data_IF_926683958266
#
_entry.id   IF_926683958266
#
_cell.length_a   1.000
_cell.length_b   1.000
_cell.length_c   1.000
_cell.angle_alpha   90.00
_cell.angle_beta   90.00
_cell.angle_gamma   90.00
#
_symmetry.space_group_name_H-M   'P 1'
#
loop_
_entity.id
_entity.type
_entity.pdbx_description
1 polymer ?
#
# COMPACT_ATOMS: atom_id res chain seq x y z
N UNK A 1 29.22 9.71 82.30
CA UNK A 1 28.96 9.07 80.77
C UNK A 1 27.99 9.39 79.99
N UNK A 2 28.82 9.98 78.58
CA UNK A 2 28.37 11.07 77.82
C UNK A 2 27.93 10.44 76.69
N UNK A 3 26.98 10.81 76.37
CA UNK A 3 25.52 10.80 74.83
C UNK A 3 26.26 9.63 73.91
N UNK A 4 27.92 10.31 73.62
CA UNK A 4 28.53 9.45 72.73
C UNK A 4 28.36 7.73 72.50
N UNK A 5 28.25 7.30 74.15
CA UNK A 5 28.46 6.15 74.54
C UNK A 5 27.14 5.05 73.90
N UNK A 6 26.26 5.95 74.15
CA UNK A 6 24.93 5.27 73.81
C UNK A 6 24.84 5.49 72.38
N UNK A 7 25.07 6.54 71.76
CA UNK A 7 25.40 5.81 70.44
C UNK A 7 25.74 4.66 69.40
N UNK A 8 26.58 4.72 70.00
CA UNK A 8 28.04 3.29 69.44
C UNK A 8 27.68 2.14 70.05
N UNK A 9 26.65 1.84 70.69
CA UNK A 9 26.47 0.41 71.14
C UNK A 9 24.98 0.15 70.77
N UNK A 10 24.38 0.94 69.49
CA UNK A 10 22.99 0.34 68.91
C UNK A 10 22.99 0.38 67.07
N UNK A 11 24.18 0.87 66.59
CA UNK A 11 24.15 0.76 65.21
C UNK A 11 24.95 0.04 64.44
N UNK A 12 24.34 -1.10 64.11
CA UNK A 12 24.82 -2.22 63.00
C UNK A 12 24.55 -1.56 61.79
N UNK A 13 26.10 -1.58 61.14
CA UNK A 13 25.81 -0.21 59.73
C UNK A 13 25.89 -0.72 58.88
N UNK A 14 24.87 -1.99 58.91
CA UNK A 14 24.49 -3.22 57.70
C UNK A 14 23.26 -4.02 57.49
N UNK A 15 22.38 -3.87 58.79
CA UNK A 15 21.58 -4.94 58.72
C UNK A 15 20.17 -4.22 58.61
N UNK A 16 20.16 -2.83 58.83
CA UNK A 16 18.81 -2.35 57.84
C UNK A 16 18.72 -1.48 56.94
N UNK A 17 20.14 -1.63 56.13
CA UNK A 17 19.81 -0.66 55.37
C UNK A 17 18.94 -1.23 53.57
N UNK A 18 19.59 -2.97 53.89
CA UNK A 18 18.97 -3.73 52.92
C UNK A 18 17.02 -3.72 52.63
N UNK A 19 16.77 -4.09 54.36
CA UNK A 19 15.77 -3.81 54.35
C UNK A 19 14.15 -2.42 53.63
N UNK A 20 15.47 -2.01 54.12
CA UNK A 20 14.84 -0.07 54.03
C UNK A 20 14.88 -0.31 52.46
N UNK A 21 16.13 -0.23 51.43
CA UNK A 21 16.48 -0.60 50.29
C UNK A 21 15.05 -1.09 49.73
N UNK A 22 15.27 -2.30 49.78
CA UNK A 22 14.23 -3.09 49.35
C UNK A 22 12.62 -3.06 49.56
N UNK A 23 12.28 -2.41 50.66
CA UNK A 23 11.01 -1.60 50.70
C UNK A 23 10.98 -0.34 49.80
N UNK A 24 11.91 0.39 49.50
CA UNK A 24 11.59 1.54 48.58
C UNK A 24 11.21 1.41 47.45
N UNK A 25 12.06 -0.05 46.94
CA UNK A 25 12.26 -0.40 45.84
C UNK A 25 10.91 -1.28 45.33
N UNK A 26 10.11 -1.59 46.69
CA UNK A 26 8.66 -2.50 46.14
C UNK A 26 7.74 -1.12 45.75
N UNK A 27 7.46 -0.44 46.49
CA UNK A 27 6.73 0.70 46.81
C UNK A 27 7.26 1.57 45.42
N UNK A 28 8.14 1.79 45.02
CA UNK A 28 8.67 2.68 43.88
C UNK A 28 8.54 1.41 42.84
N UNK A 29 8.13 0.39 42.52
CA UNK A 29 7.55 -0.79 41.53
C UNK A 29 5.94 -0.64 41.55
N UNK A 30 5.64 -0.65 43.08
CA UNK A 30 3.80 -0.93 42.93
C UNK A 30 3.18 0.46 42.51
N UNK A 31 4.15 1.72 42.65
CA UNK A 31 3.90 3.05 42.20
C UNK A 31 4.10 3.36 41.02
N UNK A 32 5.17 2.78 40.11
CA UNK A 32 5.36 2.67 38.76
C UNK A 32 4.32 1.87 37.82
N UNK A 33 4.10 0.67 38.94
CA UNK A 33 3.22 -0.08 37.85
C UNK A 33 1.81 0.11 38.06
N UNK A 34 1.10 0.68 39.49
CA UNK A 34 -0.13 1.74 39.64
C UNK A 34 -0.45 2.96 38.58
N UNK A 35 0.55 3.84 38.19
CA UNK A 35 0.58 4.63 37.21
C UNK A 35 0.70 3.87 36.01
N UNK A 36 1.40 2.70 35.62
CA UNK A 36 1.62 2.22 34.39
C UNK A 36 0.21 1.48 33.81
N UNK A 37 -0.34 0.72 35.00
CA UNK A 37 -1.61 0.26 34.50
C UNK A 37 -2.95 1.14 34.38
N UNK A 38 -2.81 2.37 35.01
CA UNK A 38 -3.25 3.22 35.76
C UNK A 38 -3.36 4.09 34.12
N UNK A 39 -2.51 4.42 33.25
CA UNK A 39 -2.91 5.01 32.11
C UNK A 39 -3.76 4.39 31.07
N UNK A 40 -5.01 4.62 31.24
CA UNK A 40 -6.07 3.84 30.30
C UNK A 40 -5.80 4.66 28.65
N UNK A 41 -5.38 3.88 27.91
CA UNK A 41 -5.65 4.03 26.47
C UNK A 41 -6.84 4.55 26.13
N UNK A 42 -6.34 6.13 25.18
CA UNK A 42 -7.43 6.92 24.83
C UNK A 42 -8.34 6.89 23.64
N UNK A 43 -7.76 5.61 23.28
CA UNK A 43 -8.91 4.64 22.11
C UNK A 43 -9.23 3.27 22.75
N UNK A 44 -10.15 2.43 22.43
CA UNK A 44 -10.12 0.95 22.55
C UNK A 44 -9.37 0.40 21.46
N UNK A 45 -9.00 -0.96 21.95
CA UNK A 45 -8.92 -2.07 20.92
C UNK A 45 -9.55 -2.70 20.11
N UNK A 46 -9.87 -3.26 19.00
CA UNK A 46 -10.75 -3.80 18.67
C UNK A 46 -10.85 -5.17 18.38
N UNK A 47 -9.08 -5.59 18.27
CA UNK A 47 -8.93 -7.41 18.38
C UNK A 47 -8.01 -6.66 19.71
N UNK A 48 -8.53 -7.19 21.32
CA UNK A 48 -7.68 -7.23 22.36
C UNK A 48 -6.92 -8.71 22.25
N UNK A 49 -5.95 -8.67 23.00
CA UNK A 49 -5.40 -10.32 23.22
C UNK A 49 -6.18 -10.86 24.19
N UNK A 50 -6.09 -12.06 24.36
CA UNK A 50 -6.87 -12.38 25.47
C UNK A 50 -5.74 -12.37 26.35
N UNK A 51 -5.98 -12.56 28.04
CA UNK A 51 -5.35 -12.19 28.92
C UNK A 51 -3.68 -12.77 29.34
N UNK A 52 -4.22 -14.30 28.75
CA UNK A 52 -3.21 -15.22 28.61
C UNK A 52 -2.38 -15.21 27.19
N UNK A 53 -2.48 -14.33 26.37
CA UNK A 53 -2.18 -14.20 24.68
C UNK A 53 -1.13 -13.10 24.40
N UNK A 54 0.08 -13.74 23.77
CA UNK A 54 0.97 -12.71 23.36
C UNK A 54 0.38 -12.26 22.03
N UNK A 55 0.86 -10.81 22.41
CA UNK A 55 0.32 -9.94 20.87
C UNK A 55 0.99 -10.14 19.71
N UNK A 56 1.92 -11.14 19.73
CA UNK A 56 2.22 -11.61 18.11
C UNK A 56 1.75 -12.67 18.14
N UNK A 57 0.43 -13.46 18.44
CA UNK A 57 -0.40 -14.25 18.13
C UNK A 57 -1.60 -13.51 17.64
N UNK A 58 -1.75 -12.20 18.16
CA UNK A 58 -2.70 -11.18 17.66
C UNK A 58 -2.22 -10.98 16.33
N UNK A 59 -0.90 -10.65 16.00
CA UNK A 59 -0.50 -10.00 14.31
C UNK A 59 -0.82 -11.90 13.65
N UNK A 60 -0.24 -12.58 14.00
CA UNK A 60 -0.15 -13.62 12.97
C UNK A 60 -2.14 -14.33 12.68
N UNK A 61 -2.76 -14.18 13.75
CA UNK A 61 -4.62 -13.97 13.76
C UNK A 61 -4.69 -12.89 11.95
N UNK A 62 -4.80 -11.92 12.74
CA UNK A 62 -4.74 -10.80 11.72
C UNK A 62 -4.57 -11.25 10.40
N UNK A 63 -3.45 -11.79 10.05
CA UNK A 63 -3.12 -12.63 8.31
C UNK A 63 -3.89 -13.32 7.88
N UNK A 64 -5.02 -13.85 9.14
CA UNK A 64 -5.89 -15.09 8.27
C UNK A 64 -7.28 -14.15 8.29
N UNK A 65 -7.68 -13.42 9.56
CA UNK A 65 -8.61 -12.86 9.13
C UNK A 65 -8.89 -11.47 9.52
N UNK A 66 -8.19 -10.34 8.73
CA UNK A 66 -7.92 -9.29 8.85
C UNK A 66 -9.49 -8.41 8.32
N UNK A 67 -10.42 -9.21 7.11
CA UNK A 67 -11.23 -8.37 7.02
C UNK A 67 -12.48 -8.47 7.67
N UNK A 68 -12.65 -9.71 7.94
CA UNK A 68 -13.61 -10.09 9.37
C UNK A 68 -13.09 -8.98 10.61
N UNK A 69 -12.27 -9.11 11.27
CA UNK A 69 -11.44 -8.09 12.34
C UNK A 69 -12.00 -6.92 12.06
N UNK A 70 -11.56 -6.12 10.77
CA UNK A 70 -12.21 -4.44 9.89
C UNK A 70 -13.46 -4.53 10.31
N UNK A 71 -14.16 -5.11 9.45
CA UNK A 71 -15.49 -5.12 8.87
C UNK A 71 -16.21 -4.81 10.61
N UNK A 72 -15.68 -5.89 11.48
CA UNK A 72 -16.66 -6.05 13.15
C UNK A 72 -15.92 -4.60 13.54
N UNK A 73 -14.99 -4.46 13.63
CA UNK A 73 -14.29 -3.01 14.33
C UNK A 73 -14.88 -2.07 13.89
N UNK A 74 -14.80 -1.30 12.37
CA UNK A 74 -15.99 -0.10 11.32
C UNK A 74 -17.68 -0.83 12.09
N UNK A 75 -18.44 -1.77 12.13
CA UNK A 75 -19.60 -2.23 12.58
C UNK A 75 -19.85 -1.25 14.18
N UNK A 76 -18.75 -1.73 14.82
CA UNK A 76 -18.93 -1.77 16.42
C UNK A 76 -18.59 0.14 16.61
N UNK A 77 -17.66 0.31 16.04
CA UNK A 77 -17.44 1.71 16.57
C UNK A 77 -17.91 3.04 15.38
N UNK A 78 -18.33 2.42 14.83
CA UNK A 78 -18.74 3.54 13.42
C UNK A 78 -17.63 5.18 13.28
N UNK A 79 -17.82 5.74 13.41
CA UNK A 79 -16.83 7.25 13.54
C UNK A 79 -15.90 7.27 14.64
N UNK A 80 -15.99 6.82 15.28
CA UNK A 80 -14.89 6.86 16.36
C UNK A 80 -13.35 5.92 15.79
N UNK A 81 -12.24 6.73 16.75
CA UNK A 81 -11.27 6.08 16.42
C UNK A 81 -11.11 4.97 17.35
N UNK A 82 -10.14 4.11 16.56
CA UNK A 82 -10.06 3.05 17.12
C UNK A 82 -8.80 2.17 17.07
N UNK A 83 -7.88 1.29 17.82
CA UNK A 83 -6.91 0.81 18.11
C UNK A 83 -6.81 -0.82 17.28
N UNK A 84 -5.75 -1.04 16.38
CA UNK A 84 -6.18 -2.24 15.81
C UNK A 84 -4.70 -3.36 15.59
N UNK A 85 -4.44 -4.29 16.17
CA UNK A 85 -3.35 -5.07 16.29
C UNK A 85 -3.30 -5.51 14.76
N UNK A 86 -2.23 -5.03 13.79
CA UNK A 86 -2.40 -5.69 12.60
C UNK A 86 -1.00 -6.80 12.67
N UNK A 87 -1.08 -7.81 11.37
CA UNK A 87 0.59 -8.22 10.92
C UNK A 87 2.00 -7.30 10.91
N UNK A 88 1.72 -6.20 11.21
CA UNK A 88 2.79 -5.12 11.00
C UNK A 88 2.75 -4.56 12.40
N UNK A 89 2.06 -4.56 13.15
CA UNK A 89 1.82 -3.93 14.69
C UNK A 89 0.70 -3.25 14.89
N UNK A 90 0.63 -2.39 16.00
CA UNK A 90 -0.28 -1.62 16.83
C UNK A 90 -0.82 -0.50 15.76
N UNK A 91 -1.67 -0.38 15.03
CA UNK A 91 -1.85 0.81 14.47
C UNK A 91 -3.13 1.52 14.91
N UNK A 92 -3.56 3.36 15.07
CA UNK A 92 -4.54 4.08 15.29
C UNK A 92 -5.15 4.14 14.31
N UNK A 93 -6.78 3.43 13.78
CA UNK A 93 -7.50 3.94 13.00
C UNK A 93 -8.10 4.91 12.48
N UNK A 94 -8.58 5.91 11.75
CA UNK A 94 -9.34 7.00 11.75
C UNK A 94 -10.30 7.14 10.55
N UNK A 95 -11.43 7.88 11.15
CA UNK A 95 -12.68 8.00 10.11
C UNK A 95 -11.95 8.26 8.53
N UNK A 96 -12.50 8.46 7.57
CA UNK A 96 -12.34 8.72 6.47
C UNK A 96 -11.56 10.32 6.53
N UNK A 97 -12.32 11.24 7.19
CA UNK A 97 -12.53 12.25 7.18
C UNK A 97 -11.16 13.09 7.79
N UNK A 98 -10.48 12.28 8.30
CA UNK A 98 -9.04 12.49 8.79
C UNK A 98 -8.01 12.54 7.60
N UNK A 99 -8.53 11.85 6.63
CA UNK A 99 -7.46 12.02 5.12
C UNK A 99 -6.97 13.37 4.98
N UNK A 100 -7.72 14.25 4.29
CA UNK A 100 -7.71 15.85 4.84
C UNK A 100 -6.62 16.32 5.73
N UNK A 101 -6.90 15.66 6.76
CA UNK A 101 -5.85 16.37 8.08
C UNK A 101 -4.95 15.75 8.05
N UNK A 102 -4.26 14.61 7.89
CA UNK A 102 -3.49 13.70 7.83
C UNK A 102 -2.08 14.15 6.56
N UNK A 103 -2.93 14.25 5.27
CA UNK A 103 -2.23 14.37 4.38
C UNK A 103 -0.88 15.11 3.90
N UNK A 104 -0.89 16.51 4.71
CA UNK A 104 0.10 17.50 4.18
C UNK A 104 1.48 17.28 5.67
N UNK A 105 1.02 16.62 6.64
CA UNK A 105 1.66 16.85 7.78
C UNK A 105 3.04 16.14 7.62
N UNK A 106 3.92 17.20 7.86
CA UNK A 106 5.40 17.02 7.20
C UNK A 106 6.09 15.93 8.41
N UNK A 107 4.99 16.05 9.74
CA UNK A 107 6.08 15.23 10.94
C UNK A 107 5.24 13.85 10.66
N UNK A 108 4.35 13.61 9.89
CA UNK A 108 3.34 12.05 9.46
C UNK A 108 4.43 11.22 8.45
N UNK A 109 5.12 10.81 8.77
CA UNK A 109 5.52 9.78 7.58
C UNK A 109 5.58 8.59 6.74
N UNK A 110 5.05 8.20 5.70
CA UNK A 110 4.64 7.14 4.91
C UNK A 110 6.15 6.45 5.06
N UNK A 111 6.97 7.46 4.15
CA UNK A 111 8.42 6.37 4.30
C UNK A 111 9.18 5.81 5.19
N UNK A 112 8.85 6.66 6.09
CA UNK A 112 9.45 5.59 7.60
C UNK A 112 8.77 4.66 7.98
N UNK A 113 7.13 4.67 7.79
CA UNK A 113 6.60 3.53 8.08
C UNK A 113 6.73 2.42 7.18
N UNK A 114 6.65 2.73 5.67
CA UNK A 114 6.98 1.57 4.90
C UNK A 114 8.28 0.71 5.28
N UNK A 115 9.72 1.75 5.27
CA UNK A 115 11.03 1.43 5.54
C UNK A 115 10.68 0.48 6.84
N UNK A 116 10.03 0.76 7.82
CA UNK A 116 9.97 -0.46 9.03
C UNK A 116 9.48 -1.70 9.18
N UNK A 117 7.77 -1.55 7.92
CA UNK A 117 7.27 -2.56 7.18
C UNK A 117 7.87 -3.72 6.83
N UNK A 118 8.78 -3.20 5.68
CA UNK A 118 9.82 -3.76 5.16
C UNK A 118 11.20 -4.53 5.80
N UNK A 119 11.29 -4.36 6.81
CA UNK A 119 12.68 -4.42 7.52
C UNK A 119 13.67 -3.77 7.18
N UNK A 120 13.42 -2.74 6.65
CA UNK A 120 14.94 -1.89 5.79
C UNK A 120 15.85 -1.86 6.01
N UNK A 121 16.07 -1.83 7.74
CA UNK A 121 17.56 -1.88 8.68
C UNK A 121 18.25 -3.68 8.28
N UNK A 122 17.55 -4.61 7.76
CA UNK A 122 18.27 -5.27 7.75
C UNK A 122 19.19 -5.48 6.17
N UNK A 123 20.02 -6.39 5.86
CA UNK A 123 20.96 -6.45 4.87
C UNK A 123 20.62 -6.73 3.59
N UNK A 124 20.75 -5.84 2.18
CA UNK A 124 19.85 -6.50 1.60
C UNK A 124 18.75 -5.70 1.18
N UNK A 125 18.13 -5.24 1.99
CA UNK A 125 16.88 -4.40 1.90
C UNK A 125 17.02 -2.71 2.43
N UNK A 126 18.24 -2.84 2.85
CA UNK A 126 18.71 -1.21 2.98
C UNK A 126 18.39 0.28 2.00
N UNK A 127 17.91 -0.50 1.14
CA UNK A 127 17.60 0.56 0.06
C UNK A 127 15.75 0.89 0.35
N UNK A 128 15.25 0.31 0.65
CA UNK A 128 13.93 0.53 1.35
C UNK A 128 13.95 2.18 2.59
N UNK A 129 15.46 1.79 3.15
CA UNK A 129 15.85 3.11 4.01
C UNK A 129 15.82 4.42 3.18
N UNK A 130 16.38 4.33 2.30
CA UNK A 130 16.68 5.36 1.47
C UNK A 130 15.88 6.61 1.05
N UNK A 131 14.18 5.62 1.28
CA UNK A 131 12.75 6.22 0.27
C UNK A 131 12.87 7.29 1.61
N UNK A 132 13.67 6.71 2.85
CA UNK A 132 12.82 7.30 4.53
C UNK A 132 13.61 8.53 4.84
N UNK A 133 14.71 9.14 3.70
CA UNK A 133 15.25 10.43 3.43
C UNK A 133 14.86 11.43 4.27
N UNK A 134 14.85 12.11 5.30
CA UNK A 134 14.24 13.60 5.96
C UNK A 134 14.11 14.84 4.23
N UNK A 135 15.12 14.47 3.91
CA UNK A 135 14.39 15.50 2.56
C UNK A 135 13.95 14.99 1.47
N UNK A 136 13.26 13.93 1.45
CA UNK A 136 12.88 13.46 0.57
C UNK A 136 13.23 13.05 -0.60
N UNK A 137 14.93 13.06 -0.98
CA UNK A 137 15.69 13.27 -2.20
C UNK A 137 15.02 12.12 -3.34
N UNK A 138 14.76 10.91 -3.13
CA UNK A 138 13.89 9.95 -3.88
C UNK A 138 12.81 10.35 -4.38
N UNK A 139 11.91 10.79 -3.81
CA UNK A 139 10.71 11.42 -3.98
C UNK A 139 11.13 12.38 -4.97
N UNK A 140 12.07 12.89 -4.98
CA UNK A 140 12.03 14.70 -5.47
C UNK A 140 12.40 13.57 -6.70
N UNK A 141 13.61 12.88 -6.99
CA UNK A 141 14.26 12.69 -8.10
C UNK A 141 13.40 11.85 -9.05
N UNK A 142 12.75 10.89 -8.32
CA UNK A 142 11.21 10.08 -9.05
C UNK A 142 10.70 11.11 -9.10
N UNK A 143 10.26 11.78 -8.97
CA UNK A 143 8.85 12.51 -9.56
C UNK A 143 9.58 14.01 -10.81
N UNK A 144 11.36 14.26 -10.52
CA UNK A 144 11.64 14.97 -11.53
C UNK A 144 11.94 14.51 -13.01
N UNK A 145 12.68 12.98 -12.63
CA UNK A 145 13.32 12.12 -13.64
C UNK A 145 11.68 11.80 -14.80
N UNK A 146 10.75 11.12 -13.51
CA UNK A 146 9.21 10.76 -14.29
C UNK A 146 8.83 12.03 -14.60
N UNK A 147 8.44 13.49 -14.26
CA UNK A 147 8.18 14.45 -15.55
C UNK A 147 9.04 14.73 -16.12
N UNK A 148 10.52 14.50 -16.48
CA UNK A 148 11.64 14.77 -17.44
C UNK A 148 10.93 14.12 -18.80
N UNK A 149 10.86 12.84 -18.66
CA UNK A 149 10.38 11.20 -19.47
C UNK A 149 9.30 11.30 -19.33
N UNK A 150 7.88 11.73 -19.32
CA UNK A 150 6.80 11.91 -19.47
C UNK A 150 6.28 12.31 -21.22
N UNK A 151 7.38 12.39 -21.69
CA UNK A 151 7.75 12.72 -23.22
C UNK A 151 7.74 11.06 -23.99
N UNK A 152 7.98 10.78 -25.17
CA UNK A 152 7.63 9.23 -25.36
C UNK A 152 9.48 8.57 -25.24
N UNK A 153 8.97 7.51 -24.53
CA UNK A 153 9.97 5.87 -24.21
C UNK A 153 10.03 5.10 -25.43
N UNK A 154 10.31 4.98 -26.25
CA UNK A 154 10.49 4.07 -27.54
C UNK A 154 11.18 2.88 -26.66
N UNK A 155 10.33 1.85 -26.50
CA UNK A 155 10.68 0.54 -25.68
C UNK A 155 10.77 -0.95 -26.50
N UNK A 156 11.57 -1.81 -26.94
CA UNK A 156 11.22 -2.97 -27.24
C UNK A 156 10.46 -3.79 -26.91
N UNK A 157 9.27 -4.63 -27.24
CA UNK A 157 8.59 -5.34 -26.40
C UNK A 157 8.64 -6.54 -26.61
N UNK A 158 9.06 -7.02 -25.09
CA UNK A 158 9.33 -8.58 -25.19
C UNK A 158 8.68 -8.96 -24.04
N UNK A 159 7.99 -10.11 -24.22
CA UNK A 159 6.85 -10.83 -23.16
C UNK A 159 6.88 -10.60 -21.76
N UNK A 160 5.56 -10.26 -21.44
CA UNK A 160 5.37 -9.86 -19.75
C UNK A 160 5.32 -8.42 -19.53
N UNK A 161 4.04 -7.92 -18.45
CA UNK A 161 4.30 -6.55 -18.24
C UNK A 161 5.51 -6.30 -17.21
N UNK A 162 5.53 -6.75 -16.65
CA UNK A 162 6.36 -6.80 -15.30
C UNK A 162 7.84 -6.68 -16.37
N UNK A 163 8.27 -7.22 -17.30
CA UNK A 163 9.91 -6.91 -18.26
C UNK A 163 9.64 -5.43 -18.71
N UNK A 164 8.29 -5.02 -19.31
CA UNK A 164 8.15 -4.15 -19.88
C UNK A 164 7.73 -2.95 -18.78
N UNK A 165 7.25 -2.89 -17.56
CA UNK A 165 7.98 -2.12 -16.37
C UNK A 165 8.44 -2.21 -15.99
N UNK A 166 9.68 -3.19 -15.70
CA UNK A 166 11.22 -2.89 -15.59
C UNK A 166 12.27 -2.41 -16.78
N UNK A 167 11.60 -2.47 -18.19
CA UNK A 167 12.77 -1.81 -19.39
C UNK A 167 12.16 -0.10 -19.24
N UNK A 168 10.95 -0.16 -19.44
CA UNK A 168 10.53 1.50 -19.44
C UNK A 168 11.06 1.86 -18.10
N UNK A 169 11.10 1.72 -16.72
CA UNK A 169 11.71 2.08 -15.87
C UNK A 169 13.11 1.94 -15.58
N UNK A 170 14.09 1.38 -16.37
CA UNK A 170 15.52 0.88 -16.67
C UNK A 170 15.61 2.34 -17.55
N UNK A 171 14.73 2.99 -18.32
CA UNK A 171 14.93 3.71 -19.58
C UNK A 171 14.88 5.41 -18.72
N UNK A 172 13.92 5.25 -18.23
CA UNK A 172 13.83 6.51 -17.23
C UNK A 172 14.79 7.14 -16.50
N UNK A 173 15.02 5.90 -15.69
CA UNK A 173 15.94 6.35 -14.57
C UNK A 173 17.39 6.15 -14.99
N UNK A 174 18.12 5.59 -15.98
CA UNK A 174 19.22 5.33 -16.27
C UNK A 174 19.43 5.26 -17.68
N UNK A 175 18.86 5.49 -18.77
CA UNK A 175 18.87 5.71 -20.14
C UNK A 175 18.62 4.77 -20.96
N UNK A 176 18.77 4.44 -22.03
CA UNK A 176 18.94 3.86 -23.59
C UNK A 176 19.76 2.57 -23.14
N UNK A 177 21.11 2.81 -22.47
CA UNK A 177 21.87 2.03 -22.24
C UNK A 177 21.29 0.47 -21.67
N UNK A 178 20.87 0.47 -19.95
CA UNK A 178 20.67 -0.25 -19.15
C UNK A 178 19.59 -0.87 -19.33
N UNK A 179 18.41 0.52 -20.18
CA UNK A 179 17.12 -0.64 -20.57
C UNK A 179 17.37 -1.81 -21.83
N UNK A 180 18.14 -1.76 -22.33
CA UNK A 180 18.37 -3.00 -23.30
C UNK A 180 19.60 -4.32 -22.79
N UNK A 181 19.84 -3.78 -21.44
CA UNK A 181 20.78 -4.87 -20.85
C UNK A 181 19.76 -5.91 -20.48
N UNK A 182 19.55 -6.97 -20.71
CA UNK A 182 19.05 -8.44 -20.28
C UNK A 182 19.50 -8.66 -19.02
N UNK A 183 21.05 -9.03 -18.48
CA UNK A 183 21.40 -9.08 -16.95
C UNK A 183 20.53 -8.13 -16.23
N UNK A 184 20.51 -6.66 -16.64
CA UNK A 184 20.25 -5.80 -15.92
C UNK A 184 18.67 -5.86 -15.60
N UNK A 185 17.78 -5.94 -16.44
CA UNK A 185 16.48 -6.06 -16.47
C UNK A 185 16.10 -7.64 -15.54
N UNK A 186 16.98 -8.78 -15.54
CA UNK A 186 16.35 -9.43 -14.96
C UNK A 186 17.30 -9.46 -13.70
N UNK A 187 18.20 -8.73 -13.00
CA UNK A 187 18.59 -8.36 -11.94
C UNK A 187 17.66 -7.46 -11.09
N UNK A 188 17.07 -6.06 -12.04
CA UNK A 188 16.32 -5.04 -11.20
C UNK A 188 14.92 -6.01 -10.93
N UNK A 189 14.23 -6.67 -11.78
CA UNK A 189 13.18 -7.92 -11.92
C UNK A 189 13.03 -8.53 -10.67
N UNK A 190 13.84 -9.55 -10.27
CA UNK A 190 14.31 -10.43 -9.38
C UNK A 190 15.06 -9.57 -8.03
N UNK A 191 15.53 -8.55 -8.09
CA UNK A 191 15.84 -8.03 -6.50
C UNK A 191 14.15 -7.82 -6.15
N UNK A 192 13.85 -7.20 -7.16
CA UNK A 192 12.14 -5.95 -6.43
C UNK A 192 11.30 -7.16 -5.69
N UNK A 193 10.74 -8.18 -6.70
CA UNK A 193 10.48 -9.44 -6.44
C UNK A 193 10.81 -9.81 -5.10
N UNK A 194 12.37 -10.77 -5.04
CA UNK A 194 12.54 -10.70 -3.50
C UNK A 194 12.71 -9.85 -2.36
N UNK A 195 13.01 -8.82 -3.15
CA UNK A 195 13.11 -7.54 -1.84
C UNK A 195 11.78 -7.43 -1.31
N UNK A 196 10.57 -7.44 -2.00
CA UNK A 196 9.16 -6.91 -1.22
C UNK A 196 8.69 -8.40 -1.24
N UNK A 197 8.91 -9.91 -1.21
CA UNK A 197 8.77 -11.21 -0.57
C UNK A 197 9.47 -11.14 0.55
N UNK A 198 10.55 -11.07 0.40
CA UNK A 198 11.44 -11.08 1.82
C UNK A 198 11.24 -9.85 3.42
N UNK A 199 10.82 -8.75 2.68
CA UNK A 199 10.53 -7.51 3.29
C UNK A 199 9.12 -8.21 3.94
N UNK A 200 7.87 -8.44 3.41
CA UNK A 200 6.96 -8.83 3.63
C UNK A 200 7.11 -10.29 4.93
N UNK A 201 7.95 -11.03 4.44
CA UNK A 201 7.39 -12.39 5.24
C UNK A 201 8.30 -12.20 6.60
N UNK A 202 9.34 -10.93 6.72
CA UNK A 202 9.97 -10.67 8.03
C UNK A 202 9.33 -9.40 8.93
N UNK A 203 8.20 -8.81 8.26
CA UNK A 203 7.23 -8.23 8.74
C UNK A 203 6.57 -8.77 9.71
N UNK A 204 6.20 -9.84 10.22
CA UNK A 204 5.48 -10.67 10.88
C UNK A 204 6.31 -11.20 12.16
N UNK A 205 7.82 -11.49 12.00
CA UNK A 205 8.26 -12.10 12.85
C UNK A 205 8.45 -10.60 14.17
N UNK A 206 8.99 -10.88 15.07
CA UNK A 206 9.67 -10.23 16.25
C UNK A 206 11.10 -10.19 15.70
N UNK A 207 11.49 -8.59 16.09
CA UNK A 207 12.74 -8.17 15.78
C UNK A 207 14.24 -9.06 16.18
N UNK A 208 14.35 -10.13 17.33
CA UNK A 208 15.24 -10.77 17.02
C UNK A 208 15.19 -11.98 16.15
N UNK A 209 14.21 -12.65 15.80
CA UNK A 209 13.74 -13.83 15.15
C UNK A 209 13.97 -13.06 13.41
N UNK A 210 13.84 -11.60 13.22
CA UNK A 210 14.46 -11.33 12.00
C UNK A 210 15.85 -11.17 11.30
N UNK A 211 16.49 -11.05 12.59
CA UNK A 211 17.86 -11.35 12.17
C UNK A 211 18.54 -13.03 11.86
N UNK A 212 18.09 -13.58 12.80
CA UNK A 212 17.71 -15.25 12.48
C UNK A 212 17.71 -15.45 11.01
N UNK A 213 16.48 -15.30 10.58
CA UNK A 213 15.40 -15.68 9.79
C UNK A 213 16.23 -15.16 8.33
N UNK A 214 16.55 -13.83 8.22
CA UNK A 214 17.22 -13.21 7.54
C UNK A 214 18.77 -14.28 7.11
N UNK A 215 19.32 -15.06 8.12
CA UNK A 215 20.48 -15.64 7.53
C UNK A 215 19.89 -16.86 6.80
N UNK A 216 18.95 -17.38 7.32
CA UNK A 216 18.17 -18.62 6.68
C UNK A 216 17.37 -18.37 5.57
N UNK A 217 17.37 -17.60 5.53
CA UNK A 217 16.07 -17.30 4.03
C UNK A 217 17.03 -18.11 2.99
N UNK A 218 17.34 -18.70 2.88
CA UNK A 218 17.44 -19.36 1.85
C UNK A 218 16.19 -19.81 0.44
N UNK A 219 15.01 -19.56 0.81
CA UNK A 219 13.79 -19.59 0.34
C UNK A 219 13.80 -18.99 -1.30
N UNK A 220 14.95 -19.18 -1.77
CA UNK A 220 15.33 -18.52 -3.11
C UNK A 220 14.52 -19.26 -4.03
N UNK A 221 14.19 -20.44 -3.73
CA UNK A 221 12.91 -21.11 -4.77
C UNK A 221 11.77 -20.75 -4.97
N UNK A 222 10.75 -20.63 -4.05
CA UNK A 222 9.74 -19.88 -4.54
C UNK A 222 9.65 -18.77 -4.90
N UNK A 223 10.64 -18.12 -4.84
CA UNK A 223 10.20 -16.60 -5.26
C UNK A 223 10.05 -16.18 -6.81
N UNK A 224 10.03 -16.94 -7.71
CA UNK A 224 9.54 -17.34 -9.08
C UNK A 224 8.02 -17.21 -9.59
N UNK A 225 7.33 -17.38 -8.44
CA UNK A 225 5.73 -18.04 -8.33
C UNK A 225 5.09 -16.94 -8.21
N UNK A 226 5.34 -15.63 -7.29
CA UNK A 226 4.62 -14.65 -7.09
C UNK A 226 5.25 -13.34 -8.00
N UNK A 227 6.18 -13.10 -8.79
CA UNK A 227 6.28 -12.56 -9.77
C UNK A 227 5.18 -11.91 -10.93
N UNK A 228 4.38 -12.78 -11.22
CA UNK A 228 3.08 -12.78 -11.74
C UNK A 228 2.11 -11.82 -10.76
N UNK A 229 2.35 -11.57 -9.82
CA UNK A 229 1.89 -11.12 -8.94
C UNK A 229 1.30 -9.46 -8.85
N UNK A 230 2.51 -8.85 -9.24
CA UNK A 230 2.87 -7.70 -9.12
C UNK A 230 2.22 -6.73 -10.81
N UNK A 231 1.69 -7.62 -11.71
CA UNK A 231 0.96 -7.70 -13.32
C UNK A 231 -0.80 -8.20 -12.29
N UNK A 232 -1.03 -8.83 -11.35
CA UNK A 232 -1.83 -9.10 -10.95
C UNK A 232 -2.81 -8.25 -10.68
N UNK A 233 -2.34 -7.24 -10.06
CA UNK A 233 -3.78 -6.26 -9.70
C UNK A 233 -4.16 -6.06 -10.74
N UNK A 234 -4.12 -4.64 -11.47
CA UNK A 234 -4.52 -3.96 -12.16
C UNK A 234 -5.12 -4.70 -13.78
N UNK A 235 -4.28 -5.07 -14.47
CA UNK A 235 -4.78 -5.85 -15.53
C UNK A 235 -5.74 -7.07 -15.12
N UNK A 236 -5.44 -8.28 -14.41
CA UNK A 236 -6.13 -9.44 -14.41
C UNK A 236 -7.72 -8.54 -13.52
N UNK A 237 -7.52 -7.44 -12.82
CA UNK A 237 -9.10 -7.18 -12.45
C UNK A 237 -9.55 -6.31 -13.06
N UNK A 238 -9.04 -5.99 -14.21
CA UNK A 238 -10.21 -5.14 -15.33
C UNK A 238 -10.49 -5.97 -15.68
N UNK A 239 -9.43 -7.16 -16.79
CA UNK A 239 -9.65 -8.20 -17.75
C UNK A 239 -10.58 -9.07 -16.74
N UNK A 240 -10.86 -9.55 -15.74
CA UNK A 240 -11.65 -10.47 -15.00
C UNK A 240 -13.14 -9.67 -14.76
N UNK A 241 -13.16 -8.45 -14.71
CA UNK A 241 -14.30 -7.50 -14.91
C UNK A 241 -14.99 -7.47 -15.94
N UNK A 242 -14.17 -7.04 -17.01
CA UNK A 242 -14.21 -7.28 -17.93
C UNK A 242 -14.77 -8.77 -19.02
N UNK A 243 -14.48 -9.39 -18.82
CA UNK A 243 -15.18 -11.08 -18.61
C UNK A 243 -15.99 -10.83 -18.32
N UNK A 244 -16.77 -10.60 -16.92
CA UNK A 244 -17.94 -10.99 -16.24
C UNK A 244 -19.04 -10.18 -17.21
N UNK A 245 -18.63 -9.04 -17.25
CA UNK A 245 -19.23 -8.44 -18.78
C UNK A 245 -18.76 -7.78 -19.36
N UNK A 246 -19.10 -8.87 -20.80
CA UNK A 246 -18.14 -8.60 -21.96
C UNK A 246 -18.50 -7.66 -22.94
N UNK A 247 -20.09 -7.29 -22.57
CA UNK A 247 -20.86 -5.83 -23.41
C UNK A 247 -19.48 -4.68 -23.48
N UNK A 248 -18.78 -4.25 -22.33
CA UNK A 248 -18.02 -3.28 -22.34
C UNK A 248 -16.95 -3.40 -22.91
N UNK A 249 -15.93 -4.65 -23.41
CA UNK A 249 -15.12 -5.07 -24.21
C UNK A 249 -15.56 -4.10 -25.37
N UNK A 250 -16.73 -4.26 -26.19
CA UNK A 250 -16.10 -3.55 -27.79
C UNK A 250 -16.71 -2.14 -26.65
N UNK A 251 -16.69 -1.27 -25.85
CA UNK A 251 -17.13 0.04 -25.98
C UNK A 251 -15.84 0.85 -26.38
N UNK A 252 -14.81 0.38 -24.86
CA UNK A 252 -13.27 0.41 -24.30
C UNK A 252 -12.54 -0.05 -25.73
N UNK A 253 -12.79 -1.03 -26.64
CA UNK A 253 -12.11 -0.85 -27.99
C UNK A 253 -12.49 -0.25 -29.05
N UNK A 254 -13.46 0.37 -28.77
CA UNK A 254 -14.01 1.32 -29.67
C UNK A 254 -13.38 2.91 -29.38
N UNK A 255 -13.49 3.01 -28.23
CA UNK A 255 -12.67 4.32 -27.86
C UNK A 255 -11.43 4.09 -27.97
N UNK A 256 -10.74 2.98 -27.58
CA UNK A 256 -9.14 2.77 -28.32
C UNK A 256 -8.80 2.97 -29.82
N UNK A 257 -9.74 2.53 -30.97
CA UNK A 257 -9.41 2.70 -32.05
C UNK A 257 -9.75 4.30 -32.55
N UNK A 258 -10.67 5.09 -31.94
CA UNK A 258 -10.80 6.42 -32.29
C UNK A 258 -9.64 7.22 -32.27
N UNK A 259 -9.39 7.27 -30.77
CA UNK A 259 -8.49 7.86 -30.07
C UNK A 259 -7.01 7.47 -30.91
N UNK A 260 -6.47 6.03 -30.61
CA UNK A 260 -5.04 5.99 -31.54
C UNK A 260 -4.89 6.32 -32.83
N UNK A 261 -6.20 5.52 -33.43
CA UNK A 261 -6.30 6.15 -35.09
C UNK A 261 -6.33 7.63 -35.24
N UNK A 262 -6.75 8.62 -34.50
CA UNK A 262 -5.99 10.09 -34.77
C UNK A 262 -5.01 10.28 -34.00
N UNK A 263 -5.02 10.14 -33.39
CA UNK A 263 -3.60 11.21 -32.35
C UNK A 263 -2.29 10.06 -32.31
N UNK A 264 -2.20 8.69 -32.87
CA UNK A 264 -1.13 8.08 -32.20
C UNK A 264 -1.60 7.19 -30.72
N UNK A 265 -0.48 6.51 -30.35
CA UNK A 265 0.07 6.23 -29.30
C UNK A 265 0.82 7.64 -28.21
N UNK A 266 0.34 8.59 -28.29
CA UNK A 266 0.62 10.22 -27.86
C UNK A 266 0.18 10.21 -26.28
N UNK A 267 1.10 10.93 -25.80
CA UNK A 267 0.46 11.53 -23.98
C UNK A 267 -0.63 12.19 -23.98
N UNK A 268 -0.65 12.62 -25.53
CA UNK A 268 -2.25 13.58 -25.68
C UNK A 268 -3.80 12.65 -25.81
N UNK A 269 -3.26 11.65 -26.96
CA UNK A 269 -4.24 10.38 -27.09
C UNK A 269 -4.36 9.28 -25.22
N UNK A 270 -3.80 9.67 -25.25
CA UNK A 270 -3.34 8.63 -23.43
C UNK A 270 -4.08 9.27 -22.83
N UNK A 271 -4.21 10.73 -22.39
CA UNK A 271 -5.38 11.26 -22.00
C UNK A 271 -6.43 11.56 -22.64
N UNK A 272 -6.95 11.40 -23.71
CA UNK A 272 -7.96 11.49 -24.59
C UNK A 272 -9.09 10.01 -24.36
N UNK A 273 -7.99 8.79 -23.85
CA UNK A 273 -8.72 7.25 -23.54
C UNK A 273 -9.68 7.91 -21.61
N UNK A 274 -10.73 8.42 -22.54
CA UNK A 274 -12.09 8.99 -21.24
C UNK A 274 -12.63 7.90 -20.52
N UNK A 275 -12.72 7.17 -21.04
CA UNK A 275 -13.45 6.09 -20.74
C UNK A 275 -12.62 4.82 -19.64
N UNK A 276 -11.86 4.56 -20.38
CA UNK A 276 -10.63 3.99 -20.08
C UNK A 276 -10.06 4.45 -19.16
N UNK A 277 -9.48 5.49 -18.58
CA UNK A 277 -9.60 6.15 -17.19
C UNK A 277 -10.46 6.07 -16.36
N UNK A 278 -11.41 6.38 -16.64
CA UNK A 278 -13.17 5.49 -15.75
C UNK A 278 -12.75 3.92 -15.20
N UNK A 279 -12.46 3.56 -15.85
CA UNK A 279 -12.71 1.93 -15.73
C UNK A 279 -11.60 1.63 -14.88
N UNK A 280 -10.56 2.19 -15.09
CA UNK A 280 -9.53 1.79 -14.55
C UNK A 280 -9.85 2.96 -12.73
N UNK A 281 -10.41 3.80 -13.12
CA UNK A 281 -10.28 4.74 -11.58
C UNK A 281 -11.26 3.79 -10.58
N UNK A 282 -12.09 3.13 -11.45
CA UNK A 282 -13.33 2.13 -11.14
C UNK A 282 -12.87 0.96 -10.26
N UNK A 283 -12.05 0.31 -11.01
CA UNK A 283 -11.15 -0.74 -10.85
C UNK A 283 -10.15 -0.60 -9.49
N UNK A 284 -9.99 0.67 -8.89
CA UNK A 284 -9.17 0.83 -7.75
C UNK A 284 -9.92 0.99 -6.39
N UNK A 285 -11.34 1.40 -7.37
CA UNK A 285 -12.25 1.38 -6.15
C UNK A 285 -12.64 0.63 -5.48
N UNK A 286 -13.36 -0.44 -6.67
CA UNK A 286 -13.79 -1.64 -6.22
C UNK A 286 -12.81 -2.92 -5.98
N UNK A 287 -11.63 -2.71 -5.48
CA UNK A 287 -10.60 -3.95 -5.47
C UNK A 287 -9.10 -3.06 -4.50
N UNK A 288 -9.57 -2.23 -4.01
CA UNK A 288 -8.29 -1.09 -3.17
C UNK A 288 -7.54 -2.76 -2.64
N UNK A 289 -6.51 -2.01 -3.05
CA UNK A 289 -4.85 -2.68 -2.09
C UNK A 289 -4.92 -3.29 -0.81
N UNK A 290 -5.84 -2.14 -0.14
CA UNK A 290 -5.60 -2.72 1.35
C UNK A 290 -6.88 -1.98 2.06
N UNK A 291 -7.77 -2.22 2.84
CA UNK A 291 -8.19 -1.03 3.53
C UNK A 291 -8.32 -0.42 4.92
N UNK A 292 -7.00 -0.20 4.91
CA UNK A 292 -6.15 0.35 5.92
C UNK A 292 -5.29 1.68 5.22
N UNK A 293 -5.98 2.64 4.80
CA UNK A 293 -5.43 3.62 3.97
C UNK A 293 -4.55 4.92 4.68
N UNK A 294 -3.44 5.21 3.70
CA UNK A 294 -2.92 6.15 4.34
C UNK A 294 -2.17 5.80 5.34
N UNK A 295 -1.46 4.71 5.69
CA UNK A 295 -0.29 4.79 7.07
C UNK A 295 0.22 5.80 7.09
N UNK A 296 0.95 6.16 8.32
CA UNK A 296 1.95 7.18 8.82
C UNK A 296 2.46 6.27 10.11
N UNK A 297 3.90 6.89 10.36
CA UNK A 297 4.11 7.28 11.55
C UNK A 297 4.56 8.42 11.95
N UNK A 298 4.19 8.97 12.92
CA UNK A 298 4.75 10.19 13.54
C UNK A 298 5.61 10.34 14.21
N UNK A 299 6.74 11.00 13.90
CA UNK A 299 7.95 11.28 14.11
C UNK A 299 8.16 11.77 15.49
N UNK A 300 7.29 13.10 16.13
CA UNK A 300 6.87 13.81 17.19
C UNK A 300 5.63 13.59 17.45
N UNK A 301 5.49 14.20 18.72
CA UNK A 301 4.09 14.47 19.00
C UNK A 301 3.71 15.54 18.35
N UNK A 302 2.39 15.26 17.70
CA UNK A 302 1.46 16.46 16.93
C UNK A 302 0.60 16.68 17.56
N UNK A 303 -0.59 17.73 17.60
CA UNK A 303 -1.91 18.42 17.84
C UNK A 303 -2.20 18.64 16.00
N UNK A 304 -3.21 17.76 15.67
CA UNK A 304 -3.51 17.91 14.43
C UNK A 304 -4.57 19.42 14.79
N UNK A 305 -5.12 19.72 13.79
CA UNK A 305 -6.50 21.14 13.12
C UNK A 305 -7.61 20.76 14.68
N UNK A 306 -7.79 19.24 14.78
CA UNK A 306 -9.12 19.16 15.34
C UNK A 306 -9.24 18.78 16.75
N UNK A 307 -7.81 19.06 17.20
CA UNK A 307 -7.08 18.68 18.35
C UNK A 307 -7.09 17.33 18.81
N UNK A 308 -6.76 16.68 17.73
CA UNK A 308 -6.14 15.52 17.67
C UNK A 308 -4.78 15.44 18.00
N UNK A 309 -4.59 14.50 19.46
CA UNK A 309 -2.80 14.66 19.88
C UNK A 309 -2.89 13.17 19.29
N UNK A 310 -1.38 13.30 18.31
CA UNK A 310 -0.93 12.13 17.99
C UNK A 310 0.60 11.66 18.43
N UNK A 311 0.35 10.88 19.33
CA UNK A 311 1.84 10.83 19.59
C UNK A 311 3.20 10.17 18.74
N UNK A 312 4.35 10.86 19.10
CA UNK A 312 5.33 10.08 18.93
C UNK A 312 5.96 8.91 18.69
N UNK A 313 5.55 7.85 17.59
CA UNK A 313 6.06 6.86 17.69
C UNK A 313 5.07 5.86 16.86
N UNK A 314 3.64 6.17 17.38
CA UNK A 314 2.33 6.13 17.06
C UNK A 314 1.95 5.88 15.43
N UNK A 315 1.54 4.75 15.19
CA UNK A 315 1.46 4.65 13.83
C UNK A 315 -0.24 5.15 13.58
N UNK A 316 -0.89 5.35 12.60
CA UNK A 316 -1.72 5.92 12.27
C UNK A 316 -2.51 5.88 10.77
N UNK A 317 -3.33 5.40 10.66
CA UNK A 317 -4.05 4.69 9.12
C UNK A 317 -5.73 5.54 9.09
N UNK A 318 -6.23 5.37 7.76
CA UNK A 318 -7.78 5.92 7.28
C UNK A 318 -7.98 4.84 7.49
N UNK A 319 -9.26 4.56 7.66
CA UNK A 319 -9.93 3.27 7.37
C UNK A 319 -10.23 3.53 5.74
N UNK A 320 -10.97 2.82 4.84
CA UNK A 320 -11.07 2.65 3.45
C UNK A 320 -12.40 2.87 3.20
N UNK A 321 -13.16 2.89 3.80
CA UNK A 321 -15.11 2.97 4.06
C UNK A 321 -15.91 3.87 2.94
N UNK A 322 -14.55 4.94 3.16
CA UNK A 322 -14.98 6.53 1.29
C UNK A 322 -15.09 5.76 0.42
N UNK A 323 -14.82 4.50 -0.10
CA UNK A 323 -14.61 3.74 -1.43
C UNK A 323 -15.56 2.60 -1.78
N UNK A 324 -16.57 2.56 -0.61
CA UNK A 324 -17.92 1.93 -0.76
C UNK A 324 -19.10 2.70 0.05
N UNK A 325 -18.65 3.78 0.07
CA UNK A 325 -20.13 4.59 1.04
C UNK A 325 -20.88 4.65 0.11
N UNK A 326 -22.17 4.25 -0.25
CA UNK A 326 -23.07 4.47 -1.16
C UNK A 326 -23.68 5.68 -0.99
N UNK A 327 -23.37 7.09 0.25
CA UNK A 327 -23.08 8.20 -0.30
C UNK A 327 -22.24 9.13 -1.02
N UNK A 328 -21.58 8.25 -1.33
CA UNK A 328 -20.64 9.19 -1.99
C UNK A 328 -20.69 8.49 -3.29
N UNK A 329 -20.82 7.11 -3.54
CA UNK A 329 -21.10 6.04 -5.06
C UNK A 329 -22.21 5.53 -4.79
N UNK A 330 -23.08 5.92 -5.82
CA UNK A 330 -24.34 5.21 -6.14
C UNK A 330 -24.03 4.43 -6.44
N UNK A 331 -24.88 2.70 -5.52
CA UNK A 331 -23.97 1.28 -6.26
C UNK A 331 -23.20 0.87 -6.03
N UNK A 332 -21.94 1.54 -5.05
CA UNK A 332 -20.78 1.06 -4.83
C UNK A 332 -19.60 -0.24 -5.15
N UNK A 333 -20.95 -0.57 -5.14
CA UNK A 333 -20.73 -2.74 -5.20
C UNK A 333 -20.66 -2.57 -7.47
N UNK A 334 -21.16 -2.12 -7.96
CA UNK A 334 -21.18 -2.21 -9.26
C UNK A 334 -20.01 -1.67 -10.06
N UNK A 335 -19.65 -2.22 -10.90
CA UNK A 335 -18.36 -1.77 -12.01
C UNK A 335 -18.98 -1.18 -12.96
N UNK A 336 -18.62 0.40 -12.54
CA UNK A 336 -19.55 1.10 -13.61
C UNK A 336 -18.66 1.81 -14.09
N UNK A 337 -18.23 1.47 -15.31
CA UNK A 337 -16.91 2.14 -16.40
C UNK A 337 -16.93 3.75 -16.96
N UNK A 338 -18.27 4.13 -16.12
CA UNK A 338 -18.71 5.65 -17.12
C UNK A 338 -19.14 6.57 -15.47
N UNK A 339 -18.61 5.85 -14.40
CA UNK A 339 -19.26 6.54 -12.70
C UNK A 339 -18.04 7.86 -13.35
N UNK A 340 -16.94 7.57 -13.56
CA UNK A 340 -15.77 9.08 -13.58
C UNK A 340 -16.11 9.70 -14.93
N UNK A 341 -16.40 9.22 -15.85
CA UNK A 341 -16.58 9.57 -17.43
C UNK A 341 -17.70 10.63 -16.62
N UNK A 342 -18.42 10.45 -16.23
CA UNK A 342 -20.03 11.33 -15.72
C UNK A 342 -19.02 12.94 -14.73
N UNK A 343 -18.72 11.92 -13.94
CA UNK A 343 -17.95 13.17 -13.16
C UNK A 343 -17.14 13.82 -13.52
N UNK A 344 -16.47 13.49 -15.02
CA UNK A 344 -15.38 14.36 -15.50
C UNK A 344 -16.36 15.65 -16.41
N UNK A 345 -17.66 15.04 -16.84
CA UNK A 345 -18.22 16.14 -17.70
C UNK A 345 -18.77 17.64 -16.76
N UNK A 346 -18.69 17.02 -15.45
CA UNK A 346 -19.46 18.47 -14.41
C UNK A 346 -18.24 19.06 -13.93
N UNK A 347 -17.70 20.25 -14.00
CA UNK A 347 -16.47 21.34 -13.91
C UNK A 347 -16.33 21.36 -12.40
N UNK A 348 -17.11 20.87 -11.77
CA UNK A 348 -17.16 20.87 -10.02
C UNK A 348 -15.98 19.67 -9.86
N UNK A 349 -16.47 18.75 -10.46
CA UNK A 349 -15.96 16.98 -10.06
C UNK A 349 -14.77 17.04 -10.99
N UNK A 350 -14.54 17.12 -12.29
CA UNK A 350 -13.69 16.57 -13.35
C UNK A 350 -12.29 16.73 -12.84
N UNK A 351 -11.74 17.93 -12.06
CA UNK A 351 -10.45 17.58 -11.47
C UNK A 351 -10.27 16.25 -10.90
N UNK A 352 -11.46 16.08 -9.91
CA UNK A 352 -10.99 14.95 -9.15
C UNK A 352 -11.57 13.53 -9.86
N UNK A 353 -12.09 13.72 -11.32
CA UNK A 353 -12.22 12.22 -11.86
C UNK A 353 -11.32 11.54 -13.00
N UNK A 354 -10.50 12.36 -12.72
CA UNK A 354 -9.07 11.82 -13.81
C UNK A 354 -8.55 10.47 -12.95
N UNK A 355 -7.87 9.36 -13.65
CA UNK A 355 -7.50 8.02 -12.64
C UNK A 355 -6.49 8.54 -11.66
N UNK A 356 -5.49 9.78 -12.20
CA UNK A 356 -4.16 9.84 -11.50
C UNK A 356 -4.77 11.12 -10.41
N UNK A 357 -5.83 11.10 -10.31
CA UNK A 357 -6.54 12.89 -9.31
C UNK A 357 -6.95 11.77 -8.07
N UNK A 358 -5.90 12.16 -7.04
CA UNK A 358 -6.59 11.87 -5.75
C UNK A 358 -7.68 12.72 -5.12
N UNK A 359 -8.07 12.16 -4.01
CA UNK A 359 -9.20 12.96 -3.24
C UNK A 359 -9.21 12.05 -1.77
N UNK A 360 -10.00 12.60 -0.47
CA UNK A 360 -10.02 11.98 0.46
C UNK A 360 -11.02 11.03 0.39
N UNK A 361 -12.26 10.83 -0.73
CA UNK A 361 -13.18 9.69 -1.23
C UNK A 361 -12.49 8.75 -2.29
N UNK A 362 -11.22 8.77 -2.82
CA UNK A 362 -10.67 7.92 -3.56
C UNK A 362 -9.06 8.06 -3.32
N UNK A 363 -8.62 6.79 -2.17
CA UNK A 363 -7.30 6.79 -1.95
C UNK A 363 -6.44 5.64 -2.44
N UNK A 364 -6.77 5.05 -3.57
CA UNK A 364 -5.68 4.58 -4.74
C UNK A 364 -4.30 4.56 -4.82
N UNK A 365 -4.22 5.57 -5.19
CA UNK A 365 -2.94 6.20 -5.07
C UNK A 365 -2.44 6.92 -3.79
N UNK A 366 -3.12 6.93 -2.68
CA UNK A 366 -2.90 7.79 -1.09
C UNK A 366 -3.14 9.73 -1.56
N UNK A 367 -3.21 10.44 -0.44
CA UNK A 367 -3.45 11.54 -0.57
C UNK A 367 -2.90 12.51 -0.17
N UNK A 368 -2.50 13.76 -0.89
CA UNK A 368 -2.12 14.78 -0.38
C UNK A 368 -0.23 14.46 -0.62
N UNK A 369 1.08 15.31 -0.24
CA UNK A 369 2.25 15.35 -0.28
C UNK A 369 3.03 14.38 -0.64
N UNK A 370 2.61 12.71 0.18
CA UNK A 370 2.94 11.62 -0.13
C UNK A 370 2.38 10.71 -0.83
N UNK A 371 1.20 11.15 -1.84
CA UNK A 371 0.35 10.22 -2.98
C UNK A 371 1.26 10.14 -3.71
N UNK A 372 1.55 8.81 -4.39
CA UNK A 372 1.98 7.95 -5.13
C UNK A 372 2.48 8.95 -6.16
N UNK A 373 3.73 9.49 -6.17
CA UNK A 373 4.95 9.86 -7.21
C UNK A 373 4.73 9.23 -8.98
N UNK A 374 4.89 7.95 -8.72
CA UNK A 374 5.00 7.27 -9.69
C UNK A 374 3.54 6.85 -10.58
N UNK A 375 2.26 7.73 -10.21
CA UNK A 375 0.94 7.28 -10.80
C UNK A 375 0.89 7.67 -11.92
N UNK A 376 1.51 8.94 -12.67
CA UNK A 376 1.15 9.05 -13.63
C UNK A 376 1.69 8.31 -15.01
N UNK A 377 2.78 7.94 -14.80
CA UNK A 377 3.64 6.52 -15.38
C UNK A 377 2.84 5.45 -15.48
N UNK A 378 2.53 5.26 -14.16
CA UNK A 378 1.60 3.80 -14.02
C UNK A 378 0.27 3.66 -14.99
N UNK A 379 -0.38 4.97 -14.53
CA UNK A 379 -1.35 5.13 -15.18
C UNK A 379 -1.26 5.10 -16.94
N UNK A 380 -0.42 5.92 -17.73
CA UNK A 380 -0.08 5.45 -19.11
C UNK A 380 0.48 3.95 -19.28
N UNK A 381 1.14 3.11 -18.26
CA UNK A 381 1.65 1.65 -18.54
C UNK A 381 0.38 0.81 -19.09
N UNK A 382 -0.61 1.04 -17.66
CA UNK A 382 -1.55 0.19 -17.99
C UNK A 382 -2.83 0.58 -19.13
N UNK A 383 -2.63 2.04 -18.68
CA UNK A 383 -3.40 2.05 -20.01
C UNK A 383 -3.14 1.62 -21.50
N UNK A 384 -1.94 1.32 -22.20
CA UNK A 384 -0.93 1.34 -23.48
C UNK A 384 -1.30 -0.81 -22.75
N UNK A 385 -0.83 -1.19 -22.07
CA UNK A 385 -1.07 -2.40 -21.79
C UNK A 385 -2.65 -2.82 -21.85
N UNK A 386 -2.95 -2.33 -21.37
CA UNK A 386 -5.26 -2.49 -21.72
C UNK A 386 -5.69 -2.34 -23.36
N UNK A 387 -4.44 -0.82 -24.26
CA UNK A 387 -5.29 -1.39 -25.67
C UNK A 387 -4.24 -2.34 -26.08
N UNK A 388 -3.29 -3.16 -26.09
CA UNK A 388 -2.90 -3.94 -26.59
C UNK A 388 -3.67 -4.93 -26.08
N UNK A 389 -3.95 -5.54 -24.77
CA UNK A 389 -5.16 -6.67 -24.46
C UNK A 389 -6.55 -6.33 -25.39
N UNK A 390 -7.00 -5.26 -25.20
CA UNK A 390 -8.30 -4.84 -26.20
C UNK A 390 -7.73 -5.30 -27.52
N UNK A 391 -7.29 -4.79 -28.01
CA UNK A 391 -6.85 -4.39 -29.77
C UNK A 391 -6.38 -6.07 -30.63
N UNK A 392 -5.32 -6.67 -29.51
CA UNK A 392 -4.60 -7.97 -30.40
C UNK A 392 -5.87 -9.01 -29.72
N UNK A 393 -6.68 -9.03 -28.70
CA UNK A 393 -6.66 -10.47 -27.96
C UNK A 393 -8.37 -10.30 -28.02
N UNK A 394 -9.08 -11.18 -28.10
CA UNK A 394 -10.26 -11.25 -27.39
C UNK A 394 -10.03 -12.40 -26.30
N UNK A 395 -10.95 -11.62 -24.96
CA UNK A 395 -10.02 -12.74 -23.97
C UNK A 395 -11.57 -13.03 -22.93
N UNK A 396 -11.76 -14.10 -22.58
CA UNK A 396 -12.83 -14.46 -21.74
C UNK A 396 -11.84 -15.22 -20.42
N UNK A 397 -12.93 -15.23 -19.11
CA UNK A 397 -13.41 -16.31 -17.90
C UNK A 397 -12.94 -17.64 -18.81
N UNK A 398 -12.16 -18.38 -18.26
CA UNK A 398 -11.85 -19.74 -18.25
C UNK A 398 -13.73 -20.44 -17.29
N UNK A 399 -13.83 -21.51 -18.01
CA UNK A 399 -15.00 -22.69 -17.19
C UNK A 399 -14.24 -22.36 -15.84
N UNK A 400 -15.27 -22.11 -14.77
CA UNK A 400 -14.90 -21.88 -12.95
C UNK A 400 -14.20 -20.96 -13.07
N UNK A 401 -13.71 -20.40 -13.65
CA UNK A 401 -13.32 -18.83 -12.69
C UNK A 401 -14.05 -17.63 -12.14
N UNK A 402 -13.58 -17.43 -11.20
CA UNK A 402 -14.70 -16.07 -10.24
C UNK A 402 -13.84 -15.26 -10.30
N UNK A 403 -14.93 -14.15 -10.03
CA UNK A 403 -14.87 -12.95 -10.22
C UNK A 403 -14.37 -11.98 -8.74
N UNK A 404 -14.29 -12.90 -7.83
CA UNK A 404 -15.01 -12.36 -6.06
C UNK A 404 -13.50 -12.11 -6.31
N UNK A 405 -12.95 -10.83 -5.16
CA UNK A 405 -11.91 -10.97 -4.37
C UNK A 405 -11.67 -11.90 -3.33
N UNK A 406 -10.33 -12.44 -3.28
CA UNK A 406 -9.87 -13.37 -2.20
C UNK A 406 -9.14 -12.20 -1.08
N UNK A 407 -9.17 -12.08 -0.03
CA UNK A 407 -8.61 -12.01 1.18
C UNK A 407 -7.46 -12.32 0.97
N UNK A 408 -6.00 -11.69 1.18
CA UNK A 408 -4.85 -12.49 0.74
C UNK A 408 -4.30 -11.51 2.16
N UNK A 409 -2.95 -12.65 2.74
CA UNK A 409 -2.79 -12.31 4.26
C UNK A 409 -2.55 -10.34 3.93
N UNK A 410 -2.63 -10.20 5.72
CA UNK A 410 -2.78 -8.88 6.33
C UNK A 410 -2.89 -7.36 5.53
N UNK A 411 -4.75 -7.51 5.38
CA UNK A 411 -5.10 -6.67 4.78
C UNK A 411 -4.92 -6.23 3.42
N UNK A 412 -4.46 -7.08 2.59
CA UNK A 412 -4.51 -6.90 0.70
C UNK A 412 -5.64 -7.87 0.74
N UNK A 413 -6.59 -6.90 -0.59
CA UNK A 413 -7.19 -7.79 -1.61
C UNK A 413 -6.70 -8.28 -3.04
N UNK A 414 -7.12 -9.40 -3.50
CA UNK A 414 -6.88 -9.46 -4.38
C UNK A 414 -7.83 -10.82 -5.63
N UNK A 415 -7.65 -10.81 -6.59
CA UNK A 415 -8.37 -11.98 -7.63
C UNK A 415 -7.80 -13.73 -7.09
N UNK A 416 -8.27 -14.60 -6.97
CA UNK A 416 -7.64 -15.64 -7.37
C UNK A 416 -6.92 -16.07 -8.30
N UNK A 417 -5.84 -16.02 -7.29
CA UNK A 417 -4.30 -16.78 -8.52
C UNK A 417 -4.86 -17.94 -9.61
N UNK A 418 -5.22 -18.82 -9.33
CA UNK A 418 -5.80 -19.73 -9.81
C UNK A 418 -7.15 -19.48 -10.81
N UNK A 419 -7.36 -18.43 -10.99
CA UNK A 419 -8.10 -18.03 -11.91
C UNK A 419 -7.62 -18.23 -13.50
N UNK A 420 -8.19 -18.54 -14.46
CA UNK A 420 -7.40 -18.84 -15.76
C UNK A 420 -8.54 -18.25 -16.79
N UNK A 421 -7.78 -17.71 -17.95
CA UNK A 421 -8.57 -16.68 -18.45
C UNK A 421 -8.24 -17.37 -20.21
N UNK A 422 -9.03 -17.61 -20.72
CA UNK A 422 -8.56 -17.91 -22.54
C UNK A 422 -8.82 -16.47 -23.16
N UNK A 423 -7.17 -16.52 -24.31
CA UNK A 423 -7.35 -15.71 -25.32
C UNK A 423 -7.29 -16.18 -26.06
N UNK A 424 -7.95 -15.27 -27.43
CA UNK A 424 -7.86 -15.81 -28.79
C UNK A 424 -7.05 -14.35 -29.91
N UNK A 425 -6.19 -14.77 -30.23
CA UNK A 425 -5.69 -13.16 -31.20
C UNK A 425 -6.93 -13.01 -32.16
N UNK A 426 -6.97 -11.76 -32.51
CA UNK A 426 -8.32 -11.33 -33.06
C UNK A 426 -7.10 -10.44 -34.07
N UNK A 427 -7.94 -10.15 -35.42
CA UNK A 427 -6.97 -9.10 -36.57
C UNK A 427 -7.42 -8.02 -35.63
N UNK A 428 -6.08 -7.17 -35.99
CA UNK A 428 -6.02 -5.65 -35.24
C UNK A 428 -6.16 -4.80 -36.21
N UNK A 429 -7.53 -3.85 -35.66
CA UNK A 429 -8.15 -2.41 -36.80
C UNK A 429 -6.84 -1.76 -36.62
N UNK A 430 -6.11 -1.75 -36.32
CA UNK A 430 -5.06 -0.61 -35.78
C UNK A 430 -4.07 -0.93 -35.65
N UNK A 431 -2.74 -0.89 -36.33
CA UNK A 431 -1.28 -1.73 -35.92
C UNK A 431 -0.23 -0.78 -34.81
N UNK A 432 -0.65 -0.94 -33.71
CA UNK A 432 -0.08 -0.58 -32.52
C UNK A 432 1.19 -0.59 -32.77
N UNK A 433 1.80 -1.17 -33.41
CA UNK A 433 3.55 -1.71 -33.43
C UNK A 433 3.85 -0.44 -34.40
N UNK A 434 2.95 0.45 -35.58
CA UNK A 434 3.41 1.25 -36.53
C UNK A 434 3.19 2.45 -36.03
N UNK A 435 2.66 2.46 -34.76
CA UNK A 435 2.18 3.95 -33.99
C UNK A 435 3.15 4.31 -33.65
N UNK A 436 4.78 3.61 -32.75
CA UNK A 436 5.37 3.92 -32.23
C UNK A 436 6.87 4.47 -33.29
N UNK A 437 6.46 4.24 -34.55
CA UNK A 437 7.74 5.11 -35.75
C UNK A 437 7.12 6.17 -36.14
N UNK A 438 5.57 7.04 -35.55
CA UNK A 438 5.26 8.12 -36.20
C UNK A 438 5.94 9.37 -34.85
#
# INVERSE_FOLDING_TARGET
MGIDEILRTHILPGQHVLPLVTTISLIIVTLISFFVLNIKPKYPIANPPAWFEPTTFKRLEFLTNDHKVFENAIKRYGKQPFRLITGGGEVTVFPPEYANLIRNERRLLFTKAFANDFSGHLYGLKPFLAFSNPKRVMQIVVKKQLTKYLKWIDAIIADSALQLVTRLSSKVFLGDELCRNEAWLQATKNYTVHSVTTGFSLSFMPLPIQYIFAWFAKDARLAQKYFIEACDILAPIIMTRLTNEPYLIPVLRKEAIEVLSADGLSKAALANLRIMDSALKEALQLCPTTCLQMKRIATETITLANDTILKKGGYYVVNGTSLTNPEIWPEPEKFDIYRFYRLRQDPATASKAHLVSTSPEHLGFRHGDQACPGRFFAANEVKIALCHLLLKYDYELALGGNVELIHSSGDTMRFDPNNKARFRHRKEEVDLESLFSK
#
